data_IF_954712766518
#
_entry.id   IF_954712766518
#
_cell.length_a   1.000
_cell.length_b   1.000
_cell.length_c   1.000
_cell.angle_alpha   90.00
_cell.angle_beta   90.00
_cell.angle_gamma   90.00
#
_symmetry.space_group_name_H-M   'P 1'
#
loop_
_entity.id
_entity.type
_entity.pdbx_description
1 polymer ?
#
# COMPACT_ATOMS: atom_id res chain seq x y z
N UNK A 1 11.67 3.00 3.94
CA UNK A 1 11.32 2.07 3.02
C UNK A 1 9.71 1.87 3.38
N UNK A 2 9.26 1.21 4.57
CA UNK A 2 7.86 1.23 4.85
C UNK A 2 7.08 1.94 5.22
N UNK A 3 7.68 3.14 5.39
CA UNK A 3 7.06 4.99 6.11
C UNK A 3 7.01 5.43 4.54
N UNK A 4 6.80 5.14 3.26
CA UNK A 4 6.89 5.70 2.01
C UNK A 4 5.61 4.80 1.66
N UNK A 5 5.33 3.69 2.01
CA UNK A 5 3.74 3.29 1.79
C UNK A 5 2.66 3.51 2.60
N UNK A 6 2.78 4.31 3.29
CA UNK A 6 1.36 4.66 4.54
C UNK A 6 0.76 5.52 3.97
N UNK A 7 -0.69 4.94 3.78
CA UNK A 7 -1.96 5.22 2.89
C UNK A 7 -2.68 6.25 4.10
N UNK A 8 -3.63 7.40 3.65
CA UNK A 8 -4.42 8.15 4.17
C UNK A 8 -5.90 7.50 4.53
N UNK A 9 -6.63 6.84 5.35
CA UNK A 9 -7.79 5.79 5.38
C UNK A 9 -8.29 7.25 6.02
N UNK A 10 -9.87 7.16 5.88
CA UNK A 10 -10.74 8.27 5.83
C UNK A 10 -12.43 7.73 6.42
N UNK A 11 -12.89 7.64 7.26
CA UNK A 11 -14.28 7.60 7.75
C UNK A 11 -14.97 8.66 7.75
N UNK A 12 -16.13 8.36 6.15
CA UNK A 12 -16.95 9.46 6.56
C UNK A 12 -18.13 9.48 7.70
N UNK A 13 -18.55 10.74 7.84
CA UNK A 13 -19.43 10.67 9.34
C UNK A 13 -20.62 11.65 8.59
N UNK A 14 -21.90 11.20 8.58
CA UNK A 14 -22.84 12.53 7.89
C UNK A 14 -23.98 11.97 7.84
N UNK A 15 -24.97 12.63 8.05
CA UNK A 15 -27.00 11.97 7.48
C UNK A 15 -26.69 11.77 6.20
N UNK A 16 -27.36 10.88 6.19
CA UNK A 16 -27.78 9.65 4.61
C UNK A 16 -26.72 9.53 4.08
N UNK A 17 -25.32 9.15 4.74
CA UNK A 17 -24.06 9.07 4.17
C UNK A 17 -23.51 9.83 3.47
N UNK A 18 -23.55 10.94 3.79
CA UNK A 18 -22.94 12.38 3.32
C UNK A 18 -20.99 12.09 4.09
N UNK A 19 -20.23 12.65 3.36
CA UNK A 19 -18.90 12.82 3.77
C UNK A 19 -18.58 14.44 4.01
N UNK A 20 -19.37 15.28 4.65
CA UNK A 20 -19.35 16.28 5.17
C UNK A 20 -18.38 16.77 6.11
N UNK A 21 -17.99 15.66 7.22
CA UNK A 21 -17.40 15.32 8.05
C UNK A 21 -16.80 13.81 8.06
N UNK A 22 -15.02 14.12 7.88
CA UNK A 22 -14.86 12.70 7.90
C UNK A 22 -13.36 12.47 8.81
N UNK A 23 -13.45 11.56 9.67
CA UNK A 23 -11.78 11.27 10.63
C UNK A 23 -10.83 10.11 9.31
N UNK A 24 -9.96 11.32 9.42
CA UNK A 24 -8.69 10.86 8.47
C UNK A 24 -7.24 9.98 9.74
N UNK A 25 -6.74 8.75 9.16
CA UNK A 25 -5.84 8.77 9.96
C UNK A 25 -4.98 7.66 8.97
N UNK A 26 -3.00 8.02 8.95
CA UNK A 26 -2.18 7.33 8.21
C UNK A 26 -2.34 6.03 8.98
N UNK A 27 -2.50 4.86 7.79
CA UNK A 27 -2.02 3.42 8.20
C UNK A 27 -1.43 2.73 7.22
N UNK A 28 -0.64 1.79 7.12
CA UNK A 28 0.11 0.81 6.02
C UNK A 28 -1.21 0.24 4.99
N UNK A 29 -1.04 -0.11 4.09
CA UNK A 29 -1.48 -0.99 3.41
C UNK A 29 -2.00 -2.60 3.51
N UNK A 30 -2.44 -3.14 3.08
CA UNK A 30 -2.42 -4.70 3.22
C UNK A 30 -1.20 -5.28 3.03
N UNK A 31 -0.70 -6.17 3.95
CA UNK A 31 0.51 -6.62 4.33
C UNK A 31 1.04 -7.37 2.75
N UNK A 32 0.36 -7.89 1.86
CA UNK A 32 0.42 -8.66 0.46
C UNK A 32 1.43 -7.09 -0.48
N UNK A 33 0.63 -6.16 -0.03
CA UNK A 33 1.01 -5.09 -0.95
C UNK A 33 2.98 -4.19 -0.63
N UNK A 34 2.57 -4.41 0.91
CA UNK A 34 4.35 -4.32 1.08
C UNK A 34 5.37 -5.30 1.26
N UNK A 35 5.14 -6.64 1.07
CA UNK A 35 5.31 -7.94 0.52
C UNK A 35 6.32 -7.65 -0.95
N UNK A 36 5.05 -7.50 -1.99
CA UNK A 36 5.15 -7.35 -2.99
C UNK A 36 6.00 -6.14 -3.54
N UNK A 37 5.68 -4.95 -3.07
CA UNK A 37 6.83 -3.94 -2.90
C UNK A 37 8.11 -4.32 -2.37
N UNK A 38 8.44 -4.75 -1.24
CA UNK A 38 9.60 -5.20 -0.91
C UNK A 38 10.79 -6.38 -1.57
N UNK A 39 10.20 -7.22 -2.23
CA UNK A 39 10.54 -7.99 -3.18
C UNK A 39 10.54 -7.66 -4.64
N UNK A 40 10.19 -6.87 -5.05
CA UNK A 40 10.61 -6.20 -6.36
C UNK A 40 11.87 -5.27 -6.24
N UNK A 41 11.67 -5.19 -5.22
CA UNK A 41 13.22 -3.98 -4.48
C UNK A 41 14.46 -5.26 -4.64
N UNK A 42 14.01 -6.27 -3.50
CA UNK A 42 14.85 -7.04 -3.51
C UNK A 42 15.55 -7.79 -4.91
N UNK A 43 14.50 -8.55 -6.11
CA UNK A 43 14.65 -8.69 -7.56
C UNK A 43 15.66 -7.67 -7.99
N UNK A 44 15.21 -6.53 -8.00
CA UNK A 44 16.15 -5.04 -8.53
C UNK A 44 17.43 -4.99 -8.36
N UNK A 45 17.74 -5.57 -6.98
CA UNK A 45 19.39 -5.14 -6.34
C UNK A 45 19.91 -6.61 -6.63
N UNK A 46 19.20 -8.21 -6.87
CA UNK A 46 19.94 -9.02 -6.95
C UNK A 46 20.02 -9.15 -8.49
N UNK A 47 19.72 -7.97 -9.59
CA UNK A 47 19.97 -8.30 -10.90
C UNK A 47 19.37 -9.48 -11.85
N UNK A 48 17.48 -9.82 -10.97
CA UNK A 48 17.26 -10.33 -12.36
C UNK A 48 15.35 -9.94 -12.22
N UNK A 49 15.98 -9.34 -13.24
CA UNK A 49 14.24 -9.23 -13.88
C UNK A 49 14.91 -9.73 -15.12
N UNK A 50 14.55 -10.79 -15.36
CA UNK A 50 14.70 -12.41 -16.71
C UNK A 50 13.13 -12.96 -16.45
N UNK A 51 12.41 -12.45 -17.57
CA UNK A 51 11.56 -13.37 -17.77
C UNK A 51 10.97 -14.46 -17.59
N UNK A 52 11.66 -15.44 -16.92
CA UNK A 52 11.46 -16.83 -17.11
C UNK A 52 11.06 -17.01 -15.94
N UNK A 53 11.37 -16.57 -14.44
CA UNK A 53 10.98 -17.05 -13.56
C UNK A 53 9.57 -17.04 -12.74
N UNK A 54 8.87 -16.57 -13.69
CA UNK A 54 7.12 -16.59 -13.19
C UNK A 54 6.26 -18.23 -13.40
N UNK A 55 5.85 -18.81 -12.21
CA UNK A 55 4.95 -19.53 -11.61
C UNK A 55 3.58 -18.74 -12.38
#
# INVERSE_FOLDING_TARGET
MVKTLLQTECKCHGVSGSCTMKTCWRTLPPFKVIGDALMKKYWKARGKMSSRDLP
#
